data_IF_666070898267
#
_entry.id   IF_666070898267
#
_cell.length_a   1.000
_cell.length_b   1.000
_cell.length_c   1.000
_cell.angle_alpha   90.00
_cell.angle_beta   90.00
_cell.angle_gamma   90.00
#
_symmetry.space_group_name_H-M   'P 1'
#
loop_
_entity.id
_entity.type
_entity.pdbx_description
1 polymer ?
#
# COMPACT_ATOMS: atom_id res chain seq x y z
N UNK A 1 -11.34 6.41 13.06
CA UNK A 1 -10.18 6.09 11.78
C UNK A 1 -10.70 5.97 10.85
N UNK A 2 -12.22 5.80 9.91
CA UNK A 2 -12.63 6.13 8.58
C UNK A 2 -12.24 7.31 8.18
N UNK A 3 -12.69 8.27 8.98
CA UNK A 3 -12.39 9.81 8.76
C UNK A 3 -10.63 10.16 8.37
N UNK A 4 -9.59 9.09 9.14
CA UNK A 4 -8.51 9.44 9.52
C UNK A 4 -8.01 9.23 8.02
N UNK A 5 -8.40 7.82 7.28
CA UNK A 5 -8.03 7.71 6.02
C UNK A 5 -9.06 8.53 4.76
N UNK A 6 -9.96 8.96 5.24
CA UNK A 6 -10.48 10.08 4.25
C UNK A 6 -9.75 11.17 4.28
N UNK A 7 -9.43 11.98 5.79
CA UNK A 7 -8.56 13.14 5.11
C UNK A 7 -7.42 12.78 4.29
N UNK A 8 -6.69 11.60 4.84
CA UNK A 8 -5.81 11.30 4.53
C UNK A 8 -5.21 11.37 2.65
N UNK A 9 -6.68 10.51 2.27
CA UNK A 9 -6.65 10.64 0.91
C UNK A 9 -6.90 11.84 -0.01
N UNK A 10 -8.22 12.78 0.89
CA UNK A 10 -8.15 13.49 0.26
C UNK A 10 -7.21 14.95 -0.20
N UNK A 11 -6.12 14.86 1.09
CA UNK A 11 -5.15 15.65 1.09
C UNK A 11 -4.23 15.18 0.22
N UNK A 12 -3.63 14.05 -0.13
CA UNK A 12 -3.12 13.11 -1.42
C UNK A 12 -3.80 14.02 -2.96
N UNK A 13 -5.24 13.74 -3.07
CA UNK A 13 -5.90 14.10 -4.00
C UNK A 13 -5.08 15.82 -4.39
N UNK A 14 -5.80 16.43 -3.28
CA UNK A 14 -5.43 17.60 -3.32
C UNK A 14 -4.00 18.39 -3.87
N UNK A 15 -3.03 17.48 -3.37
CA UNK A 15 -1.58 17.78 -3.56
C UNK A 15 -1.33 17.47 -4.86
N UNK A 16 -1.88 16.48 -5.39
CA UNK A 16 -1.82 15.71 -7.00
C UNK A 16 -2.87 16.90 -7.88
N UNK A 17 -3.09 17.52 -7.49
CA UNK A 17 -4.27 18.67 -8.37
C UNK A 17 -3.26 19.36 -8.19
N UNK A 18 -2.92 19.85 -7.26
CA UNK A 18 -2.01 20.87 -8.01
C UNK A 18 -0.62 20.90 -8.19
N UNK A 19 -0.08 19.47 -8.16
CA UNK A 19 0.95 19.09 -9.15
C UNK A 19 0.59 18.99 -10.25
N UNK A 20 -0.63 18.65 -11.11
CA UNK A 20 -1.29 18.43 -12.36
C UNK A 20 -1.53 19.92 -12.94
N UNK A 21 -1.27 21.06 -12.25
CA UNK A 21 -1.80 22.56 -12.78
C UNK A 21 -0.77 23.29 -13.48
N UNK A 22 0.47 23.20 -13.04
CA UNK A 22 1.20 24.29 -13.17
C UNK A 22 2.25 23.74 -14.42
N UNK A 23 2.70 24.56 -14.91
CA UNK A 23 3.40 24.92 -16.35
C UNK A 23 4.53 25.27 -16.24
N UNK A 24 4.93 26.32 -15.65
CA UNK A 24 5.81 26.57 -14.88
C UNK A 24 6.60 26.55 -13.31
N UNK A 25 8.02 25.70 -13.46
CA UNK A 25 8.25 25.88 -12.18
C UNK A 25 9.45 25.88 -11.96
N UNK A 26 9.76 27.20 -10.69
CA UNK A 26 11.16 27.83 -10.26
C UNK A 26 11.63 25.97 -9.97
N UNK A 27 12.41 26.13 -9.80
CA UNK A 27 14.00 24.98 -8.76
C UNK A 27 13.77 24.97 -7.76
N UNK A 28 13.36 26.12 -6.87
CA UNK A 28 12.75 26.08 -5.79
C UNK A 28 11.41 24.83 -5.44
N UNK A 29 10.22 25.12 -6.12
CA UNK A 29 9.35 24.47 -6.14
C UNK A 29 9.39 23.36 -6.45
N UNK A 30 10.37 22.80 -6.97
CA UNK A 30 10.72 21.46 -7.91
C UNK A 30 11.16 20.92 -6.79
N UNK A 31 12.49 21.24 -5.70
CA UNK A 31 12.87 20.55 -4.97
C UNK A 31 11.67 20.20 -3.21
N UNK A 32 10.85 20.96 -3.57
CA UNK A 32 9.95 21.36 -2.21
C UNK A 32 8.86 20.04 -2.60
N UNK A 33 9.05 19.70 -4.33
CA UNK A 33 7.67 18.76 -4.69
C UNK A 33 8.66 17.21 -4.53
N UNK A 34 10.12 17.59 -5.01
CA UNK A 34 10.96 16.08 -4.45
C UNK A 34 10.84 15.59 -3.11
N UNK A 35 11.03 16.82 -1.97
CA UNK A 35 11.08 16.41 -0.75
C UNK A 35 9.58 15.85 -0.44
N UNK A 36 8.34 16.30 -1.05
CA UNK A 36 7.49 15.73 -0.74
C UNK A 36 7.06 14.26 -1.73
N UNK A 37 7.10 13.94 -2.56
CA UNK A 37 7.89 12.81 -3.34
C UNK A 37 8.35 11.83 -2.43
N UNK A 38 9.44 12.41 -1.68
CA UNK A 38 10.36 11.34 -0.57
C UNK A 38 9.51 11.12 0.59
N UNK A 39 8.24 12.13 1.32
CA UNK A 39 8.21 11.98 2.34
C UNK A 39 6.63 10.74 2.27
N UNK A 40 6.14 10.77 1.20
CA UNK A 40 5.38 10.04 0.65
C UNK A 40 5.38 9.00 0.73
N UNK A 41 6.81 8.55 -0.14
CA UNK A 41 7.31 6.94 -0.64
C UNK A 41 7.80 6.63 0.95
N UNK A 42 8.57 7.19 2.02
CA UNK A 42 9.12 6.64 3.50
C UNK A 42 7.44 6.77 3.95
N UNK A 43 6.24 7.36 4.43
CA UNK A 43 4.72 6.69 4.43
C UNK A 43 4.27 5.63 3.67
N UNK A 44 4.58 5.18 2.66
CA UNK A 44 3.89 4.52 2.40
C UNK A 44 4.64 3.10 2.38
N UNK A 45 6.13 3.15 2.48
CA UNK A 45 6.97 1.67 3.13
C UNK A 45 6.56 1.58 4.87
N UNK A 46 6.89 2.51 5.47
CA UNK A 46 5.87 2.65 7.01
C UNK A 46 4.57 1.79 6.96
N UNK A 47 3.66 2.25 6.13
CA UNK A 47 2.39 1.98 6.23
C UNK A 47 2.29 0.04 5.68
N UNK A 48 3.27 -0.35 4.87
CA UNK A 48 3.77 -1.67 4.44
C UNK A 48 4.25 -2.48 5.88
N UNK A 49 5.03 -1.98 6.48
CA UNK A 49 5.80 -2.52 7.51
C UNK A 49 5.17 -2.58 8.66
N UNK A 50 3.48 -1.73 9.11
CA UNK A 50 2.79 -1.87 10.12
C UNK A 50 1.68 -3.18 9.15
N UNK A 51 1.25 -3.07 8.39
CA UNK A 51 0.86 -4.15 7.67
C UNK A 51 1.09 -5.01 7.89
N UNK A 52 2.44 -5.80 7.54
CA UNK A 52 3.08 -6.97 7.50
C UNK A 52 3.28 -6.96 9.10
N UNK A 53 3.68 -6.70 10.16
CA UNK A 53 3.46 -6.60 11.70
C UNK A 53 2.11 -7.24 12.06
N UNK A 54 1.16 -6.51 11.58
CA UNK A 54 -0.17 -7.00 11.66
C UNK A 54 -0.12 -8.00 11.36
N UNK A 55 0.16 -8.62 10.14
CA UNK A 55 -0.30 -9.90 9.53
C UNK A 55 0.48 -11.12 10.26
N UNK A 56 1.40 -10.92 10.42
CA UNK A 56 2.57 -11.86 11.14
C UNK A 56 1.82 -11.64 12.16
N UNK A 57 0.60 -10.78 13.26
CA UNK A 57 0.41 -11.26 15.09
C UNK A 57 -1.22 -11.74 14.34
N UNK A 58 -1.22 -11.83 13.44
CA UNK A 58 -2.96 -12.60 12.91
C UNK A 58 -2.36 -13.97 12.79
N UNK A 59 -1.47 -14.42 12.02
CA UNK A 59 -0.96 -15.86 12.16
C UNK A 59 -0.32 -16.19 13.53
N UNK A 60 0.34 -15.14 14.08
CA UNK A 60 0.17 -16.29 15.83
C UNK A 60 -0.98 -16.14 16.55
N UNK A 61 -2.58 -15.72 15.81
CA UNK A 61 -3.86 -15.31 16.89
C UNK A 61 -3.38 -14.17 17.70
N UNK A 62 -2.91 -13.59 17.34
CA UNK A 62 -2.62 -12.51 18.38
C UNK A 62 -3.60 -11.02 17.96
N UNK A 63 -4.14 -11.05 16.85
CA UNK A 63 -5.02 -10.09 16.35
C UNK A 63 -6.87 -10.04 16.97
N UNK A 64 -7.15 -9.46 17.84
CA UNK A 64 -8.64 -9.79 18.01
C UNK A 64 -9.72 -8.50 17.23
N UNK A 65 -8.75 -7.40 16.90
CA UNK A 65 -9.75 -6.84 16.20
C UNK A 65 -10.38 -6.96 14.73
N UNK A 66 -12.06 -7.06 14.93
CA UNK A 66 -12.32 -7.46 13.52
C UNK A 66 -12.15 -6.65 12.21
N UNK A 67 -12.21 -5.71 12.03
CA UNK A 67 -11.55 -5.10 10.82
C UNK A 67 -10.43 -5.58 10.70
N UNK A 68 -9.18 -5.78 11.09
CA UNK A 68 -8.04 -6.14 10.78
C UNK A 68 -7.82 -7.83 10.73
N UNK A 69 -8.63 -8.42 11.40
CA UNK A 69 -9.06 -10.06 10.68
C UNK A 69 -9.90 -9.61 9.79
N UNK A 70 -10.70 -9.47 9.37
CA UNK A 70 -11.08 -9.46 8.19
C UNK A 70 -9.98 -8.84 6.95
N UNK A 71 -9.34 -8.56 7.05
CA UNK A 71 -7.97 -7.78 6.04
C UNK A 71 -7.24 -9.07 6.07
N UNK A 72 -6.90 -9.18 6.90
CA UNK A 72 -5.45 -10.32 7.17
C UNK A 72 -6.46 -11.50 6.63
N UNK A 73 -7.58 -12.18 6.83
CA UNK A 73 -8.10 -13.40 6.23
C UNK A 73 -8.33 -12.95 4.56
N UNK A 74 -8.48 -11.89 4.01
CA UNK A 74 -8.50 -11.83 2.89
C UNK A 74 -7.27 -11.72 2.26
N UNK A 75 -6.15 -11.43 2.47
CA UNK A 75 -4.83 -11.55 2.11
C UNK A 75 -4.50 -13.10 2.37
N UNK A 76 -4.68 -13.63 3.37
CA UNK A 76 -4.56 -15.42 3.80
C UNK A 76 -5.21 -16.04 2.14
N UNK A 77 -6.37 -15.43 2.09
CA UNK A 77 -7.09 -16.33 0.72
C UNK A 77 -6.19 -15.81 -0.86
N UNK A 78 -5.70 -14.89 -0.72
CA UNK A 78 -4.79 -13.97 -2.06
C UNK A 78 -3.37 -14.64 -2.31
N UNK A 79 -2.89 -14.75 -1.21
CA UNK A 79 -1.68 -15.72 -1.17
C UNK A 79 -1.44 -17.14 -1.47
N UNK A 80 -2.78 -17.94 -1.14
CA UNK A 80 -3.42 -19.17 -1.68
C UNK A 80 -3.81 -18.79 -3.04
N UNK A 81 -4.18 -18.39 -3.34
CA UNK A 81 -4.38 -18.12 -5.10
C UNK A 81 -3.11 -18.28 -5.57
N UNK A 82 -2.37 -17.12 -5.77
CA UNK A 82 -1.28 -16.86 -6.21
C UNK A 82 -0.61 -17.90 -5.80
N UNK A 83 -0.29 -19.23 -4.54
CA UNK A 83 0.58 -20.37 -4.50
C UNK A 83 0.09 -21.02 -5.67
N UNK A 84 -1.83 -21.08 -5.64
CA UNK A 84 -1.60 -21.95 -6.70
C UNK A 84 -1.95 -21.84 -8.23
N UNK A 85 -1.53 -20.20 -8.21
CA UNK A 85 -1.38 -19.75 -10.05
C UNK A 85 -0.23 -19.79 -10.22
N UNK A 86 1.27 -19.76 -9.28
CA UNK A 86 2.34 -19.94 -9.71
C UNK A 86 2.59 -21.64 -10.01
N UNK A 87 2.28 -22.41 -9.10
CA UNK A 87 2.20 -23.57 -9.49
C UNK A 87 1.19 -24.52 -10.42
N UNK A 88 0.45 -23.88 -11.18
CA UNK A 88 0.08 -23.54 -12.50
C UNK A 88 1.00 -22.83 -13.90
N UNK A 89 1.38 -22.07 -13.49
CA UNK A 89 2.66 -21.72 -14.13
C UNK A 89 3.82 -22.72 -14.52
N UNK A 90 4.26 -23.05 -13.35
CA UNK A 90 5.56 -24.28 -13.55
C UNK A 90 4.74 -25.43 -13.92
N UNK A 91 3.53 -26.00 -14.05
CA UNK A 91 2.81 -26.83 -14.87
C UNK A 91 3.12 -26.58 -16.10
N UNK A 92 2.69 -25.57 -16.76
CA UNK A 92 2.77 -25.06 -18.00
C UNK A 92 4.00 -24.93 -19.09
N UNK A 93 5.47 -24.19 -17.80
CA UNK A 93 6.57 -24.47 -18.36
C UNK A 93 6.97 -25.57 -18.34
N UNK A 94 6.85 -26.57 -17.92
CA UNK A 94 7.50 -27.99 -17.37
C UNK A 94 6.78 -28.85 -18.54
N UNK A 95 5.76 -28.42 -19.29
CA UNK A 95 5.43 -28.68 -20.38
C UNK A 95 5.71 -28.63 -21.77
N UNK A 96 6.56 -27.35 -21.86
CA UNK A 96 7.26 -26.60 -23.15
C UNK A 96 8.59 -27.18 -23.21
#
# INVERSE_FOLDING_TARGET
MADFFSVLGKKISDVAEDLGKKTEETVEVQKIKSNIRSLKRANDRDLIDIGKMVYEKFQEGAVSDADYITLCEAIEKREEEIERKEEEVKKIKGTL
#
